data_IF_636915158533
#
_entry.id   IF_636915158533
#
_cell.length_a   1.000
_cell.length_b   1.000
_cell.length_c   1.000
_cell.angle_alpha   90.00
_cell.angle_beta   90.00
_cell.angle_gamma   90.00
#
_symmetry.space_group_name_H-M   'P 1'
#
loop_
_entity.id
_entity.type
_entity.pdbx_description
1 polymer ?
#
# COMPACT_ATOMS: atom_id res chain seq x y z
N UNK A 1 -18.33 -27.13 3.68
CA UNK A 1 -18.62 -26.58 1.85
C UNK A 1 -17.06 -26.76 1.76
N UNK A 2 -17.03 -26.87 0.38
CA UNK A 2 -15.26 -27.22 0.03
C UNK A 2 -14.83 -26.10 -1.08
N UNK A 3 -14.09 -25.13 -0.95
CA UNK A 3 -14.21 -24.28 -2.28
C UNK A 3 -12.24 -24.66 -2.93
N UNK A 4 -12.50 -24.76 -4.20
CA UNK A 4 -11.13 -25.80 -4.57
C UNK A 4 -10.26 -26.60 -4.06
N UNK A 5 -11.23 -27.68 -3.52
CA UNK A 5 -10.58 -28.86 -2.90
C UNK A 5 -10.19 -28.42 -1.10
N UNK A 6 -9.98 -27.31 -0.82
CA UNK A 6 -10.04 -26.81 0.63
C UNK A 6 -11.23 -26.71 1.38
N UNK A 7 -11.06 -26.40 3.11
CA UNK A 7 -11.63 -27.12 3.54
C UNK A 7 -12.12 -25.03 3.86
N UNK A 8 -13.38 -24.91 4.13
CA UNK A 8 -13.27 -23.49 4.11
C UNK A 8 -12.65 -22.43 5.46
N UNK A 9 -12.17 -23.60 6.84
CA UNK A 9 -11.64 -23.32 7.48
C UNK A 9 -9.86 -22.94 6.99
N UNK A 10 -9.79 -24.01 6.15
CA UNK A 10 -8.04 -23.19 5.65
C UNK A 10 -7.90 -22.12 4.62
N UNK A 11 -9.71 -21.97 4.15
CA UNK A 11 -9.52 -21.03 3.52
C UNK A 11 -9.33 -19.46 4.20
N UNK A 12 -9.96 -19.69 5.30
CA UNK A 12 -10.23 -18.37 6.16
C UNK A 12 -9.22 -18.52 6.68
N UNK A 13 -8.22 -18.95 6.89
CA UNK A 13 -7.02 -19.29 7.85
C UNK A 13 -5.66 -18.80 6.96
N UNK A 14 -5.85 -18.60 5.58
CA UNK A 14 -4.90 -18.24 5.01
C UNK A 14 -5.84 -16.81 4.09
N UNK A 15 -6.50 -16.01 3.80
CA UNK A 15 -6.58 -15.48 3.23
C UNK A 15 -6.06 -14.05 3.45
N UNK A 16 -5.36 -13.38 3.00
CA UNK A 16 -5.07 -11.91 2.72
C UNK A 16 -6.04 -10.68 2.58
N UNK A 17 -5.66 -9.98 3.21
CA UNK A 17 -6.50 -8.44 2.28
C UNK A 17 -5.08 -7.48 2.01
N UNK A 18 -5.32 -7.38 0.90
CA UNK A 18 -4.50 -6.15 0.10
C UNK A 18 -5.12 -4.87 -0.01
N UNK A 19 -4.57 -3.69 0.53
CA UNK A 19 -4.74 -2.55 -0.37
C UNK A 19 -3.36 -1.77 -0.78
N UNK A 20 -3.84 -1.52 -2.31
CA UNK A 20 -3.07 -0.67 -3.35
C UNK A 20 -3.40 1.03 -3.51
N UNK A 21 -2.47 1.10 -3.26
CA UNK A 21 -2.33 2.85 -4.33
C UNK A 21 -0.81 3.19 -4.99
N UNK A 22 -1.42 3.76 -5.92
CA UNK A 22 0.15 4.44 -7.07
C UNK A 22 0.36 5.93 -6.49
N UNK A 23 1.75 6.71 -6.63
CA UNK A 23 2.34 7.93 -6.45
C UNK A 23 3.20 8.02 -7.58
N UNK A 24 3.31 9.74 -7.98
CA UNK A 24 4.05 10.07 -8.28
C UNK A 24 5.23 10.32 -7.77
N UNK A 25 6.46 9.96 -7.76
CA UNK A 25 7.17 10.31 -6.57
C UNK A 25 7.88 12.02 -6.24
N UNK A 26 8.07 12.43 -7.77
CA UNK A 26 8.79 13.72 -7.96
C UNK A 26 8.41 13.99 -9.21
N UNK A 27 8.43 15.24 -9.58
CA UNK A 27 7.68 15.83 -10.49
C UNK A 27 9.60 16.18 -11.33
N UNK A 28 9.31 15.39 -12.45
CA UNK A 28 10.77 15.65 -13.41
C UNK A 28 10.14 16.56 -14.55
N UNK A 29 11.09 16.87 -15.81
CA UNK A 29 10.95 17.38 -16.64
C UNK A 29 10.25 16.74 -17.60
N UNK A 30 11.03 15.72 -17.89
CA UNK A 30 10.46 14.53 -19.15
C UNK A 30 10.76 13.38 -18.18
N UNK A 31 10.42 13.08 -17.37
CA UNK A 31 10.69 11.81 -16.88
C UNK A 31 9.03 11.61 -16.05
N UNK A 32 8.44 10.70 -15.86
CA UNK A 32 7.59 10.29 -14.78
C UNK A 32 8.03 8.97 -14.02
N UNK A 33 8.18 9.25 -12.75
CA UNK A 33 8.37 7.90 -11.59
C UNK A 33 7.08 7.81 -10.62
N UNK A 34 6.68 6.56 -11.29
CA UNK A 34 5.15 6.04 -11.24
C UNK A 34 5.62 4.67 -10.07
N UNK A 35 4.94 5.05 -8.72
CA UNK A 35 5.39 3.64 -8.12
C UNK A 35 3.87 3.11 -7.30
N UNK A 36 3.53 1.59 -8.09
CA UNK A 36 2.65 1.29 -6.98
C UNK A 36 2.82 0.58 -5.56
N UNK A 37 2.08 0.81 -4.44
CA UNK A 37 2.72 0.24 -3.13
C UNK A 37 1.49 -0.09 -2.56
N UNK A 38 1.56 -1.45 -2.06
CA UNK A 38 0.67 -2.33 -1.70
C UNK A 38 0.73 -2.56 -0.15
N UNK A 39 0.17 -2.68 0.93
CA UNK A 39 -0.04 -3.38 2.25
C UNK A 39 -0.94 -4.41 2.26
N UNK A 40 -0.06 -5.85 2.80
CA UNK A 40 -0.87 -7.10 2.56
C UNK A 40 -0.79 -7.55 4.00
N UNK A 41 -1.58 -7.94 4.63
CA UNK A 41 -2.13 -8.70 5.93
C UNK A 41 -3.03 -9.97 5.73
N UNK A 42 -2.66 -10.69 7.27
CA UNK A 42 -3.87 -12.12 6.93
C UNK A 42 -4.79 -11.40 7.43
N UNK A 43 -5.89 -11.58 7.30
CA UNK A 43 -7.30 -11.50 7.03
C UNK A 43 -7.99 -10.73 8.55
N UNK A 44 -7.41 -11.96 9.71
CA UNK A 44 -7.53 -11.77 11.11
C UNK A 44 -7.05 -10.81 11.36
N UNK A 45 -5.59 -10.81 10.99
CA UNK A 45 -4.30 -9.92 11.79
C UNK A 45 -5.16 -8.21 11.56
N UNK A 46 -5.67 -7.86 10.18
CA UNK A 46 -5.99 -7.27 9.15
C UNK A 46 -7.85 -6.71 10.37
N UNK A 47 -8.13 -7.62 10.59
CA UNK A 47 -9.67 -7.03 11.36
C UNK A 47 -9.48 -6.73 12.51
N UNK A 48 -8.79 -7.69 13.21
CA UNK A 48 -8.69 -7.70 14.38
C UNK A 48 -7.63 -6.34 15.12
N UNK A 49 -6.75 -5.78 14.74
CA UNK A 49 -5.46 -5.39 15.03
C UNK A 49 -5.55 -4.00 14.11
N UNK A 50 -5.62 -3.87 12.47
CA UNK A 50 -5.39 -2.79 11.80
C UNK A 50 -7.11 -2.08 11.67
N UNK A 51 -7.88 -2.57 11.75
CA UNK A 51 -9.21 -1.61 12.09
C UNK A 51 -9.44 -1.64 13.45
N UNK A 52 -9.26 -2.26 14.20
CA UNK A 52 -9.00 -1.57 15.42
C UNK A 52 -8.30 -0.85 15.68
N UNK A 53 -7.04 -0.33 15.28
CA UNK A 53 -6.02 0.39 15.63
C UNK A 53 -6.66 1.60 14.99
N UNK A 54 -7.14 1.80 13.71
CA UNK A 54 -7.58 2.71 13.04
C UNK A 54 -8.92 3.36 13.13
N UNK A 55 -9.96 2.61 13.90
CA UNK A 55 -10.91 2.91 14.50
C UNK A 55 -10.69 3.93 15.17
N UNK A 56 -9.89 3.19 16.21
CA UNK A 56 -9.35 3.94 18.14
C UNK A 56 -8.81 5.28 17.35
N UNK A 57 -8.06 5.42 16.64
CA UNK A 57 -7.42 6.71 16.02
C UNK A 57 -8.72 7.78 15.28
N UNK A 58 -9.36 7.60 14.93
CA UNK A 58 -10.64 8.37 14.06
C UNK A 58 -11.36 8.53 15.74
N UNK A 59 -12.06 7.99 16.59
CA UNK A 59 -12.27 8.55 17.52
C UNK A 59 -11.54 9.60 18.27
N UNK A 60 -10.17 9.09 18.47
CA UNK A 60 -9.28 10.03 19.39
C UNK A 60 -9.64 11.34 18.75
N UNK A 61 -9.50 11.20 17.29
CA UNK A 61 -9.60 13.02 16.55
C UNK A 61 -10.64 13.00 16.41
N UNK A 62 -11.89 12.86 16.38
CA UNK A 62 -12.78 13.23 16.35
C UNK A 62 -13.07 12.84 14.97
N UNK A 63 -12.78 11.71 13.83
CA UNK A 63 -13.23 11.99 12.56
C UNK A 63 -14.52 11.17 12.36
N UNK A 64 -15.28 12.12 12.11
CA UNK A 64 -17.11 11.73 11.50
C UNK A 64 -16.84 10.36 10.79
N UNK A 65 -17.45 9.51 10.63
CA UNK A 65 -17.79 8.03 9.93
C UNK A 65 -18.45 8.75 8.72
N UNK A 66 -17.57 7.65 7.93
CA UNK A 66 -18.14 7.95 6.00
C UNK A 66 -17.10 9.12 5.69
N UNK A 67 -16.39 9.41 6.98
CA UNK A 67 -15.33 10.57 6.01
C UNK A 67 -14.16 10.00 5.53
N UNK A 68 -13.55 10.37 4.19
CA UNK A 68 -12.43 9.89 3.93
C UNK A 68 -11.46 11.27 4.70
N UNK A 69 -9.92 10.25 5.13
CA UNK A 69 -9.04 11.13 5.55
C UNK A 69 -7.82 11.42 4.25
N UNK A 70 -7.97 12.58 4.18
CA UNK A 70 -7.13 12.99 3.32
C UNK A 70 -6.06 13.60 3.75
N UNK A 71 -4.82 13.07 3.47
CA UNK A 71 -3.23 13.25 4.37
C UNK A 71 -2.50 14.74 3.36
N UNK A 72 -3.17 15.00 2.34
CA UNK A 72 -2.87 16.32 1.55
C UNK A 72 -3.30 17.47 2.46
N UNK A 73 -4.58 17.01 2.87
CA UNK A 73 -5.20 18.23 3.21
C UNK A 73 -5.02 18.87 4.63
N UNK A 74 -4.40 17.42 5.50
CA UNK A 74 -4.18 17.69 6.71
C UNK A 74 -2.61 18.45 6.80
N UNK A 75 -2.28 18.15 5.57
CA UNK A 75 -0.78 18.36 5.48
C UNK A 75 -0.56 20.14 4.90
N UNK A 76 -1.79 20.53 4.45
CA UNK A 76 -1.46 21.76 3.90
C UNK A 76 -2.15 22.59 4.85
N UNK A 77 -2.74 22.19 6.57
CA UNK A 77 -2.96 22.97 7.98
C UNK A 77 -1.64 23.56 8.38
N UNK A 78 -0.23 22.99 8.01
CA UNK A 78 1.12 23.34 8.35
C UNK A 78 1.84 24.37 7.61
N UNK A 79 1.23 24.45 6.47
CA UNK A 79 1.29 25.51 5.48
C UNK A 79 0.86 26.98 5.59
N UNK A 80 1.49 27.62 6.37
CA UNK A 80 0.97 29.30 6.32
C UNK A 80 0.82 30.15 5.36
N UNK A 81 1.25 29.58 4.29
CA UNK A 81 1.23 30.13 3.01
C UNK A 81 -0.32 29.44 2.10
N UNK A 82 -1.02 28.65 2.81
CA UNK A 82 -2.23 27.60 1.96
C UNK A 82 -3.42 28.85 2.22
N UNK A 83 -3.61 29.24 0.82
CA UNK A 83 -4.70 30.14 0.57
C UNK A 83 -6.12 29.68 0.69
N UNK A 84 -6.48 28.37 0.75
CA UNK A 84 -7.55 27.98 1.93
C UNK A 84 -7.96 26.66 2.19
N UNK A 85 -8.11 26.62 3.05
CA UNK A 85 -7.98 24.89 4.83
C UNK A 85 -9.45 24.56 3.94
N UNK A 86 -9.93 22.92 4.26
CA UNK A 86 -10.99 22.69 3.77
C UNK A 86 -12.21 22.44 5.50
N UNK A 87 -13.03 22.94 5.35
CA UNK A 87 -13.64 23.16 6.73
C UNK A 87 -14.01 22.07 7.72
N UNK A 88 -13.76 21.00 7.18
CA UNK A 88 -13.99 19.23 8.17
C UNK A 88 -12.27 19.63 9.03
N UNK A 89 -11.01 19.57 8.16
CA UNK A 89 -10.13 19.25 8.81
C UNK A 89 -9.83 20.40 9.55
N UNK A 90 -10.58 22.00 9.45
CA UNK A 90 -10.10 22.81 10.34
C UNK A 90 -10.94 22.41 11.38
N UNK A 91 -12.72 22.10 11.61
CA UNK A 91 -13.25 21.67 12.91
C UNK A 91 -12.55 20.46 13.97
N UNK A 92 -11.94 20.08 13.21
CA UNK A 92 -10.85 18.79 13.55
C UNK A 92 -9.67 19.25 14.32
N UNK A 93 -8.99 19.79 14.13
CA UNK A 93 -7.37 20.41 14.13
C UNK A 93 -7.28 22.02 14.52
N UNK A 94 -8.31 22.52 14.93
CA UNK A 94 -8.46 24.37 16.06
C UNK A 94 -8.41 24.09 17.15
N UNK A 95 -8.04 24.73 17.37
CA UNK A 95 -8.06 25.14 19.46
C UNK A 95 -9.56 25.91 19.22
N UNK A 96 -10.32 25.40 20.05
CA UNK A 96 -11.75 25.92 20.31
C UNK A 96 -11.28 27.33 20.70
N UNK A 97 -10.02 27.30 21.59
CA UNK A 97 -10.25 28.85 22.74
C UNK A 97 -9.95 30.10 21.56
N UNK A 98 -8.86 29.72 20.61
CA UNK A 98 -8.56 30.91 19.85
C UNK A 98 -8.73 30.76 18.08
N UNK A 99 -9.06 29.54 17.56
CA UNK A 99 -9.90 29.39 16.34
C UNK A 99 -8.62 29.08 15.36
N UNK A 100 -7.42 29.35 15.76
CA UNK A 100 -5.99 28.91 15.13
C UNK A 100 -5.98 27.36 15.52
N UNK A 101 -4.88 26.69 14.50
CA UNK A 101 -4.39 25.51 14.01
C UNK A 101 -3.85 24.87 15.35
N UNK A 102 -4.31 23.50 15.54
CA UNK A 102 -3.47 22.89 16.81
C UNK A 102 -2.18 21.80 16.20
N UNK A 103 -0.98 22.68 16.21
CA UNK A 103 -0.25 22.30 15.84
C UNK A 103 0.21 20.70 16.33
N UNK A 104 -0.17 20.48 17.84
CA UNK A 104 0.35 19.66 19.05
C UNK A 104 -0.60 18.55 18.25
N UNK A 105 -2.01 19.00 18.06
CA UNK A 105 -2.80 17.74 17.41
C UNK A 105 -2.75 17.03 16.29
N UNK A 106 -1.82 18.05 15.42
CA UNK A 106 -1.64 17.54 13.92
C UNK A 106 -0.39 16.46 14.49
N UNK A 107 0.30 16.65 15.20
CA UNK A 107 1.86 16.56 15.47
C UNK A 107 1.58 15.40 15.80
N UNK A 108 0.54 14.75 16.79
CA UNK A 108 0.13 13.45 17.56
C UNK A 108 -0.40 12.93 16.61
N UNK A 109 -1.36 13.06 15.55
CA UNK A 109 -2.22 12.54 14.87
C UNK A 109 -0.84 12.10 13.59
N UNK A 110 0.06 12.34 13.11
CA UNK A 110 0.96 11.92 12.39
C UNK A 110 2.13 10.76 13.46
N UNK A 111 2.20 11.11 14.41
CA UNK A 111 2.78 10.35 15.07
C UNK A 111 2.10 8.88 15.83
N UNK A 112 0.90 8.94 15.98
CA UNK A 112 -0.59 7.89 16.02
C UNK A 112 -0.52 7.06 14.85
N UNK A 113 -0.33 7.52 13.75
CA UNK A 113 -0.88 6.98 12.42
C UNK A 113 0.90 6.29 11.88
N UNK A 114 2.25 6.48 12.33
CA UNK A 114 3.28 5.77 12.67
C UNK A 114 3.38 5.04 13.09
N UNK A 115 2.81 5.10 14.83
CA UNK A 115 2.98 3.92 16.04
C UNK A 115 1.67 2.94 15.09
N UNK A 116 0.52 2.92 14.47
CA UNK A 116 -0.28 1.99 13.83
C UNK A 116 0.65 1.28 13.13
N UNK A 117 1.27 1.72 12.01
CA UNK A 117 2.00 1.23 10.80
C UNK A 117 2.91 0.47 11.30
N UNK A 118 3.60 0.71 12.57
CA UNK A 118 5.32 0.07 13.35
C UNK A 118 4.42 -1.30 13.76
N UNK A 119 3.30 -1.09 14.43
CA UNK A 119 2.58 -2.02 15.80
C UNK A 119 1.53 -3.11 14.84
N UNK A 120 1.22 -2.72 13.76
CA UNK A 120 0.51 -3.71 12.70
C UNK A 120 0.92 -4.74 11.92
N UNK A 121 0.99 -6.22 12.00
CA UNK A 121 1.56 -6.95 11.41
C UNK A 121 1.01 -6.98 9.85
N UNK A 122 0.96 -5.73 9.13
CA UNK A 122 1.27 -6.03 7.79
C UNK A 122 2.74 -6.30 7.14
N UNK A 123 2.47 -6.67 5.69
CA UNK A 123 3.75 -6.33 5.00
C UNK A 123 3.92 -5.27 3.99
N UNK A 124 4.05 -4.58 3.92
CA UNK A 124 4.51 -3.38 2.15
C UNK A 124 5.64 -4.15 1.06
N UNK A 125 3.99 -4.09 -0.03
CA UNK A 125 5.06 -4.47 -1.16
C UNK A 125 5.05 -3.22 -2.18
N UNK A 126 6.22 -2.95 -3.20
CA UNK A 126 6.42 -1.64 -3.61
C UNK A 126 6.98 -1.37 -5.26
N UNK A 127 6.73 -1.27 -6.08
CA UNK A 127 7.12 -1.37 -7.46
C UNK A 127 7.21 -0.45 -7.48
N UNK A 128 8.32 0.36 -8.64
CA UNK A 128 8.58 1.62 -9.37
C UNK A 128 8.78 1.67 -10.84
N UNK A 129 8.90 2.46 -11.93
CA UNK A 129 8.62 2.47 -13.30
C UNK A 129 9.07 4.29 -13.28
N UNK A 130 10.25 4.06 -14.23
CA UNK A 130 10.22 5.61 -14.82
C UNK A 130 10.52 5.08 -16.14
N UNK A 131 9.28 6.24 -16.59
CA UNK A 131 9.06 6.60 -18.34
C UNK A 131 8.86 7.85 -18.42
N UNK A 132 9.50 7.89 -19.81
CA UNK A 132 10.10 9.40 -20.84
C UNK A 132 8.10 9.49 -20.63
N UNK A 133 7.81 11.00 -20.66
CA UNK A 133 6.43 11.72 -20.68
C UNK A 133 5.98 11.71 -22.16
N UNK A 134 7.17 12.01 -23.13
CA UNK A 134 6.62 11.69 -24.72
C UNK A 134 6.33 9.96 -25.11
N UNK A 135 6.70 9.41 -23.70
CA UNK A 135 6.36 8.07 -24.31
C UNK A 135 4.72 7.58 -23.85
N UNK A 136 3.86 8.79 -23.69
CA UNK A 136 2.67 8.53 -22.97
C UNK A 136 1.57 8.62 -24.16
N UNK A 137 2.15 9.45 -25.02
CA UNK A 137 1.25 10.06 -26.53
C UNK A 137 1.64 8.72 -27.27
N UNK A 138 2.53 7.82 -27.35
CA UNK A 138 2.93 7.16 -28.61
C UNK A 138 1.98 5.52 -27.58
N UNK A 139 1.73 5.35 -26.30
CA UNK A 139 0.54 4.21 -25.98
C UNK A 139 -0.58 4.79 -26.71
N UNK A 140 -1.49 5.75 -26.84
CA UNK A 140 -2.41 5.55 -27.38
C UNK A 140 -2.29 5.44 -28.86
N UNK A 141 -1.21 6.02 -29.32
CA UNK A 141 -1.54 5.99 -30.69
C UNK A 141 -0.91 4.39 -31.37
N UNK A 142 -0.24 3.78 -30.82
CA UNK A 142 0.67 2.49 -31.07
C UNK A 142 -0.65 1.88 -30.41
N UNK A 143 -1.90 1.35 -29.29
CA UNK A 143 -2.50 0.76 -29.01
C UNK A 143 -1.31 0.07 -27.88
N UNK A 144 -0.38 0.46 -27.26
CA UNK A 144 0.78 -0.17 -26.63
C UNK A 144 0.12 -0.40 -25.13
N UNK A 145 0.52 -1.09 -24.55
CA UNK A 145 0.26 -1.25 -22.94
C UNK A 145 0.67 -0.42 -22.31
N UNK A 146 -0.14 0.21 -21.30
CA UNK A 146 0.86 1.40 -20.70
C UNK A 146 1.69 1.37 -19.56
N UNK A 147 2.36 2.72 -19.10
CA UNK A 147 3.45 2.43 -18.17
C UNK A 147 2.46 1.94 -17.26
N UNK A 148 1.22 2.00 -17.00
CA UNK A 148 0.68 1.60 -15.33
C UNK A 148 0.07 0.01 -15.46
N UNK A 149 -0.10 -0.62 -16.57
CA UNK A 149 -0.36 -1.53 -17.03
C UNK A 149 0.93 -2.60 -16.80
N UNK A 150 2.19 -1.93 -17.30
CA UNK A 150 3.32 -2.88 -17.28
C UNK A 150 3.72 -3.06 -15.64
N UNK A 151 3.72 -1.57 -15.16
CA UNK A 151 3.58 -1.46 -13.48
C UNK A 151 3.17 -2.50 -12.96
N UNK A 152 2.00 -2.56 -13.30
CA UNK A 152 1.02 -3.31 -12.07
C UNK A 152 0.90 -4.47 -12.22
N UNK A 153 2.03 -5.47 -13.48
CA UNK A 153 2.15 -6.66 -13.86
C UNK A 153 3.03 -7.44 -12.99
N UNK A 154 4.45 -6.49 -12.78
CA UNK A 154 5.52 -6.05 -12.00
C UNK A 154 5.27 -6.35 -10.43
N UNK A 155 4.33 -5.27 -10.16
CA UNK A 155 3.91 -5.45 -8.99
C UNK A 155 2.86 -7.04 -8.46
N UNK A 156 2.00 -7.47 -9.13
CA UNK A 156 1.42 -8.81 -8.96
C UNK A 156 2.36 -9.79 -8.96
N UNK A 157 3.50 -9.83 -9.65
CA UNK A 157 4.69 -10.90 -9.48
C UNK A 157 5.43 -10.54 -8.30
N UNK A 158 5.74 -9.53 -7.78
CA UNK A 158 5.90 -9.37 -6.49
C UNK A 158 5.20 -9.68 -5.24
N UNK A 159 3.99 -9.32 -5.70
CA UNK A 159 2.89 -9.72 -4.36
C UNK A 159 2.67 -11.47 -4.54
N UNK A 160 3.13 -12.11 -5.44
CA UNK A 160 2.82 -13.21 -5.40
C UNK A 160 4.08 -14.27 -4.88
N UNK A 161 4.93 -13.63 -5.29
CA UNK A 161 6.62 -14.23 -4.48
C UNK A 161 6.19 -14.04 -3.05
N UNK A 162 5.66 -12.86 -2.33
CA UNK A 162 5.66 -12.11 -1.09
C UNK A 162 4.17 -14.09 -0.75
N UNK A 163 3.19 -13.69 -1.52
CA UNK A 163 2.03 -14.57 -1.12
C UNK A 163 2.87 -16.20 -1.27
N UNK A 164 3.89 -16.87 -2.24
CA UNK A 164 4.70 -17.83 -1.97
C UNK A 164 5.56 -18.08 -0.56
N UNK A 165 6.01 -17.18 -0.34
CA UNK A 165 7.25 -17.33 1.34
C UNK A 165 6.38 -17.35 1.99
N UNK A 166 4.88 -16.68 2.32
CA UNK A 166 4.22 -17.32 3.87
C UNK A 166 3.67 -18.66 3.16
N UNK A 167 3.25 -19.40 2.64
CA UNK A 167 2.86 -20.20 1.70
C UNK A 167 4.00 -21.48 1.91
N UNK A 168 5.08 -21.44 1.69
CA UNK A 168 6.25 -22.15 2.22
C UNK A 168 6.30 -22.32 3.86
N UNK A 169 6.57 -20.77 4.29
CA UNK A 169 6.86 -20.77 5.38
C UNK A 169 5.97 -21.47 6.60
N UNK A 170 4.61 -21.27 6.67
CA UNK A 170 3.40 -22.79 6.70
C UNK A 170 3.62 -23.96 6.58
N UNK A 171 4.16 -24.20 5.67
CA UNK A 171 4.39 -25.32 4.75
C UNK A 171 5.53 -26.45 5.66
N UNK A 172 6.47 -25.45 5.98
CA UNK A 172 7.64 -25.77 7.03
C UNK A 172 7.15 -25.99 8.08
N UNK A 173 6.77 -24.96 8.82
CA UNK A 173 6.10 -24.50 10.34
C UNK A 173 5.06 -26.41 10.58
N UNK A 174 4.35 -26.44 9.57
CA UNK A 174 3.47 -27.63 10.02
C UNK A 174 4.21 -28.65 9.68
N UNK A 175 5.55 -28.74 9.03
CA UNK A 175 6.24 -29.87 8.60
C UNK A 175 7.21 -30.27 10.26
N UNK A 176 7.02 -29.27 10.33
CA UNK A 176 8.25 -29.20 11.70
C UNK A 176 7.35 -29.83 13.39
N UNK A 177 5.91 -29.14 13.21
CA UNK A 177 4.93 -29.63 14.25
C UNK A 177 5.21 -30.65 14.28
N UNK A 178 4.93 -31.43 12.93
CA UNK A 178 4.97 -32.90 12.91
C UNK A 178 5.77 -33.92 13.32
N UNK A 179 6.91 -33.31 12.93
CA UNK A 179 8.28 -33.78 13.66
C UNK A 179 8.32 -33.38 15.25
N UNK A 180 8.13 -32.24 15.34
CA UNK A 180 8.34 -32.37 16.94
C UNK A 180 6.92 -33.35 17.75
N UNK A 181 6.18 -34.00 17.25
CA UNK A 181 5.00 -35.13 17.54
C UNK A 181 5.39 -36.15 17.46
N UNK A 182 7.02 -36.46 16.93
CA UNK A 182 7.09 -37.87 16.65
C UNK A 182 7.06 -38.37 15.61
N UNK A 183 6.74 -37.86 14.97
CA UNK A 183 6.36 -38.66 13.37
C UNK A 183 8.28 -38.36 12.70
N UNK A 184 8.35 -39.57 11.89
CA UNK A 184 9.17 -39.83 11.11
C UNK A 184 9.53 -39.07 9.95
N UNK A 185 10.49 -38.53 9.68
CA UNK A 185 10.73 -37.88 8.05
C UNK A 185 10.35 -38.58 7.20
N UNK A 186 10.28 -40.05 6.87
CA UNK A 186 10.25 -40.52 6.29
C UNK A 186 8.24 -41.17 6.09
N UNK A 187 7.74 -40.51 7.25
CA UNK A 187 6.54 -41.15 7.43
C UNK A 187 5.19 -40.80 6.17
N UNK A 188 4.65 -41.17 5.90
CA UNK A 188 3.21 -40.87 4.96
C UNK A 188 2.56 -39.89 5.46
N UNK A 189 2.67 -39.38 6.11
CA UNK A 189 1.75 -37.98 6.97
C UNK A 189 2.68 -36.81 6.66
N UNK A 190 4.18 -37.13 6.64
CA UNK A 190 5.25 -35.89 6.40
C UNK A 190 5.11 -35.94 4.54
N UNK A 191 5.45 -37.26 4.09
CA UNK A 191 5.97 -37.22 2.93
C UNK A 191 4.55 -36.23 2.31
N UNK A 192 3.37 -37.18 2.23
CA UNK A 192 2.41 -36.26 1.47
C UNK A 192 1.49 -35.08 2.74
N UNK A 193 2.14 -34.18 3.05
CA UNK A 193 2.00 -32.84 3.22
C UNK A 193 1.71 -32.43 2.65
N UNK A 194 0.47 -31.28 2.25
CA UNK A 194 0.37 -30.55 0.71
C UNK A 194 0.58 -29.22 1.44
N UNK A 195 1.67 -28.34 0.06
CA UNK A 195 1.63 -27.07 0.31
C UNK A 195 0.23 -26.31 0.08
N UNK A 196 -0.62 -25.32 0.90
CA UNK A 196 -1.46 -24.13 1.46
C UNK A 196 -1.24 -23.41 0.90
N UNK A 197 -1.30 -22.54 -0.18
CA UNK A 197 -1.30 -21.27 -0.69
C UNK A 197 -2.09 -20.43 0.32
N UNK A 198 -1.68 -19.35 0.30
CA UNK A 198 -2.16 -17.72 1.30
C UNK A 198 -2.44 -17.25 -0.22
N UNK A 199 -3.54 -16.80 -0.46
CA UNK A 199 -4.03 -15.78 -1.55
C UNK A 199 -4.69 -14.51 -0.97
N UNK A 200 -4.73 -13.58 -1.77
CA UNK A 200 -5.27 -12.81 -1.11
C UNK A 200 -6.57 -11.52 -2.55
N UNK A 201 -7.40 -10.82 -1.27
CA UNK A 201 -8.40 -10.30 -2.16
C UNK A 201 -7.77 -8.93 -2.66
N UNK A 202 -7.18 -8.37 -3.61
CA UNK A 202 -6.81 -6.95 -4.20
C UNK A 202 -7.96 -6.33 -3.84
N UNK A 203 -7.65 -4.97 -3.23
CA UNK A 203 -8.04 -4.24 -2.92
C UNK A 203 -7.61 -2.26 -3.56
N UNK A 204 -8.40 -1.63 -4.31
CA UNK A 204 -7.47 -0.44 -4.89
C UNK A 204 -8.20 0.59 -4.73
N UNK A 205 -7.81 1.53 -4.37
CA UNK A 205 -7.90 3.23 -4.16
C UNK A 205 -9.04 3.84 -5.03
N UNK A 206 -10.28 3.52 -5.63
CA UNK A 206 -10.64 3.54 -6.51
C UNK A 206 -11.61 4.99 -6.23
N UNK A 207 -11.02 5.74 -6.59
CA UNK A 207 -11.62 7.01 -7.14
C UNK A 207 -12.54 6.60 -8.73
N UNK A 208 -13.80 7.45 -9.10
CA UNK A 208 -14.80 6.91 -10.00
C UNK A 208 -14.41 7.58 -11.17
N UNK A 209 -12.73 8.23 -11.06
CA UNK A 209 -12.62 9.14 -12.43
C UNK A 209 -10.84 8.42 -12.93
N UNK A 210 -10.47 6.98 -12.56
CA UNK A 210 -9.38 6.57 -12.85
C UNK A 210 -9.63 6.28 -14.80
N UNK A 211 -8.45 7.23 -15.14
CA UNK A 211 -8.27 7.20 -16.70
C UNK A 211 -7.71 5.40 -16.54
N UNK A 212 -6.80 5.21 -15.23
CA UNK A 212 -6.00 3.77 -15.51
C UNK A 212 -6.70 2.55 -15.28
N UNK A 213 -8.17 2.78 -14.71
CA UNK A 213 -9.01 1.44 -14.18
C UNK A 213 -8.88 0.37 -15.21
N UNK A 214 -8.61 0.51 -16.68
CA UNK A 214 -9.05 -0.69 -17.36
C UNK A 214 -7.21 -1.63 -17.64
N UNK A 215 -6.42 -0.47 -17.06
CA UNK A 215 -4.97 -1.15 -17.41
C UNK A 215 -5.04 -2.20 -16.05
N UNK A 216 -5.01 -1.58 -14.75
CA UNK A 216 -5.99 -2.62 -13.71
C UNK A 216 -6.55 -3.99 -14.38
N UNK A 217 -7.32 -3.68 -14.71
CA UNK A 217 -7.95 -5.10 -15.24
C UNK A 217 -7.45 -5.42 -16.05
N UNK A 218 -6.86 -4.86 -17.31
CA UNK A 218 -6.03 -5.75 -18.64
C UNK A 218 -5.16 -6.59 -17.56
N UNK A 219 -4.30 -5.86 -16.83
CA UNK A 219 -2.87 -6.68 -16.20
C UNK A 219 -3.30 -7.78 -15.95
N UNK A 220 -4.65 -7.75 -14.74
CA UNK A 220 -4.46 -8.81 -13.39
C UNK A 220 -5.31 -9.58 -14.70
N UNK A 221 -6.03 -9.50 -15.58
CA UNK A 221 -6.94 -10.50 -16.11
C UNK A 221 -5.92 -11.34 -17.22
N UNK A 222 -4.88 -10.75 -17.74
CA UNK A 222 -3.85 -11.00 -18.36
C UNK A 222 -2.86 -11.87 -17.39
N UNK A 223 -2.26 -11.62 -15.99
CA UNK A 223 -1.89 -12.26 -15.15
C UNK A 223 -2.02 -12.97 -14.60
N UNK A 224 -3.32 -13.25 -14.46
CA UNK A 224 -4.54 -14.69 -14.22
C UNK A 224 -3.90 -15.81 -15.26
N UNK A 225 -4.25 -15.54 -16.43
CA UNK A 225 -4.58 -16.21 -17.74
C UNK A 225 -3.06 -16.88 -18.08
N UNK A 226 -2.22 -16.17 -18.23
CA UNK A 226 -0.36 -15.97 -18.97
C UNK A 226 0.39 -16.35 -17.91
N UNK A 227 0.35 -15.62 -16.35
CA UNK A 227 1.26 -15.48 -15.21
C UNK A 227 1.84 -14.34 -15.48
N UNK A 228 2.65 -13.82 -14.57
CA UNK A 228 3.63 -12.67 -14.58
C UNK A 228 5.09 -13.20 -14.97
N UNK A 229 6.00 -12.31 -14.93
CA UNK A 229 7.64 -12.65 -15.18
C UNK A 229 8.09 -14.06 -14.88
N UNK A 230 7.59 -14.14 -13.24
CA UNK A 230 8.37 -15.41 -12.83
C UNK A 230 7.35 -16.72 -12.36
N UNK A 231 5.77 -15.99 -12.64
CA UNK A 231 4.98 -17.40 -11.95
C UNK A 231 3.93 -17.82 -13.05
N UNK A 232 3.67 -18.72 -13.33
CA UNK A 232 2.65 -19.46 -14.14
C UNK A 232 1.22 -18.59 -14.59
N UNK A 233 0.74 -18.95 -14.79
CA UNK A 233 -0.94 -18.51 -14.63
C UNK A 233 -1.88 -19.68 -13.47
N UNK A 234 -1.08 -20.63 -13.41
CA UNK A 234 -1.70 -21.68 -12.43
C UNK A 234 -1.37 -20.96 -10.82
N UNK A 235 -0.18 -21.06 -10.72
CA UNK A 235 0.28 -20.23 -9.29
C UNK A 235 -0.58 -18.76 -9.38
N UNK A 236 -0.29 -18.02 -10.32
CA UNK A 236 -1.50 -16.54 -10.21
C UNK A 236 -2.70 -17.02 -9.75
N UNK A 237 -3.22 -18.15 -10.11
CA UNK A 237 -4.86 -17.81 -9.83
C UNK A 237 -5.06 -18.78 -8.31
N UNK A 238 -3.95 -19.18 -7.90
CA UNK A 238 -3.91 -20.25 -6.62
C UNK A 238 -3.75 -19.15 -5.49
N UNK A 239 -2.63 -17.68 -5.90
CA UNK A 239 -2.74 -16.71 -4.79
C UNK A 239 -3.35 -15.37 -5.13
N UNK A 240 -4.15 -15.05 -6.06
CA UNK A 240 -4.82 -14.10 -6.10
C UNK A 240 -6.06 -14.29 -6.38
N UNK A 241 -7.04 -14.22 -5.65
CA UNK A 241 -8.72 -13.95 -5.79
C UNK A 241 -9.30 -13.19 -6.69
N UNK A 242 -9.32 -11.95 -6.50
CA UNK A 242 -9.97 -11.18 -6.86
C UNK A 242 -9.29 -9.77 -6.74
N UNK A 243 -9.57 -8.88 -7.49
CA UNK A 243 -9.83 -7.23 -7.54
C UNK A 243 -10.55 -6.32 -7.75
N UNK A 244 -10.31 -5.41 -6.49
CA UNK A 244 -12.13 -4.64 -6.24
C UNK A 244 -11.57 -3.35 -6.18
N UNK A 245 -12.41 -2.35 -6.49
CA UNK A 245 -12.11 -1.28 -6.61
C UNK A 245 -12.79 -0.26 -5.33
N UNK A 246 -12.22 -0.31 -4.45
CA UNK A 246 -13.29 0.40 -3.18
C UNK A 246 -13.37 2.17 -3.08
N UNK A 247 -14.41 2.52 -3.47
CA UNK A 247 -15.18 4.11 -3.25
C UNK A 247 -14.63 4.53 -1.56
N UNK A 248 -14.19 5.80 -1.73
CA UNK A 248 -13.90 6.56 -0.90
C UNK A 248 -15.23 6.90 -0.01
N UNK A 249 -16.92 6.35 -0.51
CA UNK A 249 -17.57 6.60 0.20
C UNK A 249 -18.05 5.63 0.59
N UNK A 250 -17.22 4.02 0.84
CA UNK A 250 -17.26 2.80 1.60
C UNK A 250 -16.39 3.41 2.88
N UNK A 251 -15.31 3.87 2.47
CA UNK A 251 -14.65 4.22 3.32
C UNK A 251 -14.64 4.98 5.11
N UNK A 252 -14.66 4.44 6.14
CA UNK A 252 -14.96 4.81 7.49
C UNK A 252 -16.28 4.86 7.69
N UNK A 253 -17.28 4.03 6.96
CA UNK A 253 -18.75 3.82 7.29
C UNK A 253 -18.24 2.18 7.57
N UNK A 254 -19.07 2.65 9.08
CA UNK A 254 -20.13 1.14 9.58
C UNK A 254 -20.72 0.75 8.71
N UNK A 255 -21.11 0.23 7.49
CA UNK A 255 -22.63 0.51 6.85
C UNK A 255 -24.18 0.12 7.16
N UNK A 256 -24.19 1.34 8.40
CA UNK A 256 -25.48 1.38 8.94
C UNK A 256 -26.07 0.13 9.47
N UNK A 257 -26.31 0.30 11.20
CA UNK A 257 -27.16 -0.02 11.71
C UNK A 257 -27.15 0.08 13.53
N UNK A 258 -27.76 0.25 13.90
CA UNK A 258 -28.39 0.96 14.86
C UNK A 258 -28.33 -0.18 16.09
N UNK A 259 -27.67 -1.65 15.54
CA UNK A 259 -27.90 -2.96 16.56
C UNK A 259 -26.95 -3.66 16.40
N UNK A 260 -26.43 -4.72 16.74
CA UNK A 260 -25.12 -5.24 16.67
C UNK A 260 -25.24 -6.47 15.47
N UNK A 261 -24.10 -5.66 14.66
CA UNK A 261 -24.70 -6.37 13.00
C UNK A 261 -23.33 -7.44 13.35
N UNK A 262 -23.59 -8.70 12.18
CA UNK A 262 -22.17 -9.80 11.83
C UNK A 262 -21.24 -9.22 10.09
N UNK A 263 -21.68 -7.48 10.29
CA UNK A 263 -21.06 -6.92 9.07
C UNK A 263 -19.97 -6.07 9.48
N UNK A 264 -20.21 -5.69 10.81
CA UNK A 264 -18.79 -4.78 11.72
C UNK A 264 -17.51 -4.48 11.09
N UNK A 265 -17.01 -5.49 10.38
CA UNK A 265 -16.12 -5.75 10.77
C UNK A 265 -14.49 -4.89 10.14
N UNK A 266 -14.95 -4.26 9.18
CA UNK A 266 -14.23 -3.73 7.86
C UNK A 266 -14.60 -2.49 7.23
N UNK A 267 -13.93 -1.24 8.08
CA UNK A 267 -14.23 0.26 7.66
C UNK A 267 -13.12 0.51 5.90
N UNK A 268 -12.28 -0.60 5.72
CA UNK A 268 -11.49 -0.14 4.59
C UNK A 268 -10.07 0.59 5.32
N UNK A 269 -9.82 0.69 6.52
CA UNK A 269 -8.47 1.27 6.98
C UNK A 269 -7.49 1.11 6.62
N UNK A 270 -6.97 0.39 5.25
CA UNK A 270 -6.23 -0.06 4.72
C UNK A 270 -6.12 0.96 3.15
N UNK A 271 -7.37 1.47 3.09
CA UNK A 271 -7.37 2.27 1.53
C UNK A 271 -6.70 3.49 2.39
N UNK A 272 -6.77 4.20 3.28
CA UNK A 272 -6.51 5.67 3.96
C UNK A 272 -4.62 5.32 4.25
N UNK A 273 -4.92 4.06 4.72
CA UNK A 273 -3.60 3.88 5.11
C UNK A 273 -2.12 4.11 4.08
N UNK A 274 -2.78 3.04 3.09
CA UNK A 274 -1.85 2.72 2.01
C UNK A 274 -1.62 4.48 1.27
N UNK A 275 -2.76 5.20 0.82
CA UNK A 275 -2.44 6.42 0.35
C UNK A 275 -0.92 7.11 0.76
N UNK A 276 -1.11 6.84 2.71
CA UNK A 276 -0.18 7.71 3.34
C UNK A 276 1.11 6.86 2.96
N UNK A 277 1.10 5.62 3.45
CA UNK A 277 2.38 4.67 2.82
C UNK A 277 2.93 4.74 1.74
N UNK A 278 2.27 4.63 0.48
CA UNK A 278 2.10 4.95 -1.02
C UNK A 278 3.33 6.04 -0.98
N UNK A 279 2.88 7.16 -0.96
CA UNK A 279 3.60 8.73 -1.10
C UNK A 279 5.95 8.60 -0.68
N UNK A 280 5.88 8.45 0.78
CA UNK A 280 6.72 8.01 1.27
C UNK A 280 7.84 7.27 0.72
N UNK A 281 7.34 6.04 0.60
CA UNK A 281 7.47 4.91 0.00
C UNK A 281 8.06 4.99 -1.41
N UNK A 282 7.47 5.76 -2.27
CA UNK A 282 7.67 6.40 -3.36
C UNK A 282 9.02 7.22 -3.07
N UNK A 283 8.84 8.16 -2.55
CA UNK A 283 9.80 9.03 -2.34
C UNK A 283 10.96 8.72 -2.03
N UNK A 284 11.17 7.64 -1.02
CA UNK A 284 12.42 7.10 -0.56
C UNK A 284 12.60 6.34 -1.52
N UNK A 285 11.89 5.51 -2.03
CA UNK A 285 12.28 4.59 -3.43
C UNK A 285 13.67 5.47 -4.86
N UNK A 286 12.55 7.02 -4.86
CA UNK A 286 13.24 7.22 -6.33
C UNK A 286 14.26 8.25 -6.04
N UNK A 287 14.26 9.04 -4.33
CA UNK A 287 15.01 9.98 -4.11
C UNK A 287 16.58 9.43 -4.94
N UNK A 288 17.30 8.88 -4.94
CA UNK A 288 18.50 9.00 -5.59
C UNK A 288 18.65 8.92 -7.13
N UNK A 289 17.61 8.27 -7.62
CA UNK A 289 17.51 8.63 -9.03
C UNK A 289 16.95 10.15 -9.33
N UNK A 290 16.21 10.89 -8.66
CA UNK A 290 15.84 12.24 -9.02
C UNK A 290 17.03 13.01 -8.44
N UNK A 291 17.94 12.99 -7.77
CA UNK A 291 18.85 13.63 -7.13
C UNK A 291 19.93 13.57 -8.78
N UNK A 292 20.09 12.31 -9.13
CA UNK A 292 20.84 12.31 -10.11
C UNK A 292 20.48 13.24 -11.66
N UNK A 293 19.37 13.24 -11.66
CA UNK A 293 18.28 13.45 -13.21
C UNK A 293 19.05 15.15 -12.70
N UNK A 294 18.36 15.49 -11.26
CA UNK A 294 18.84 16.85 -11.17
C UNK A 294 19.96 17.58 -11.35
N UNK A 295 20.98 16.75 -10.83
CA UNK A 295 22.27 17.30 -10.92
C UNK A 295 22.71 17.17 -12.41
N UNK A 296 23.01 15.81 -13.13
CA UNK A 296 23.52 15.59 -13.86
C UNK A 296 22.61 16.22 -15.00
N UNK A 297 21.26 15.86 -15.16
CA UNK A 297 20.72 16.56 -16.53
C UNK A 297 20.48 17.55 -16.64
N UNK A 298 19.96 18.40 -15.34
CA UNK A 298 19.11 19.61 -15.53
C UNK A 298 20.11 20.51 -14.79
N UNK A 299 21.56 20.36 -14.62
CA UNK A 299 22.41 21.23 -13.74
C UNK A 299 21.68 22.00 -12.52
N UNK A 300 20.97 21.50 -11.67
CA UNK A 300 20.28 21.66 -10.41
C UNK A 300 21.76 22.11 -9.49
N UNK A 301 21.68 23.09 -8.74
CA UNK A 301 22.45 22.95 -7.42
C UNK A 301 22.35 22.00 -6.29
N UNK A 302 23.19 21.33 -5.92
CA UNK A 302 23.11 20.74 -4.96
C UNK A 302 22.19 20.77 -3.76
N UNK A 303 22.43 21.68 -2.95
CA UNK A 303 22.02 22.36 -1.78
C UNK A 303 20.31 22.41 -1.74
N UNK A 304 19.91 22.95 -2.95
CA UNK A 304 18.50 23.28 -3.50
C UNK A 304 17.70 21.68 -3.68
N UNK A 305 18.33 20.78 -4.45
CA UNK A 305 17.79 19.17 -4.72
C UNK A 305 17.57 18.49 -3.38
N UNK A 306 18.86 18.55 -2.87
CA UNK A 306 18.77 17.91 -1.27
C UNK A 306 17.26 18.71 -0.06
N UNK A 307 17.33 20.44 -0.16
CA UNK A 307 16.10 20.86 0.54
C UNK A 307 14.90 20.02 0.45
N UNK A 308 14.97 20.16 -1.26
CA UNK A 308 13.22 19.54 -1.81
C UNK A 308 13.50 18.03 -1.78
N UNK A 309 14.02 17.44 -1.61
CA UNK A 309 14.02 15.91 -1.52
C UNK A 309 13.88 15.62 -0.17
N UNK A 310 14.56 16.29 1.18
CA UNK A 310 14.39 16.59 2.33
C UNK A 310 12.68 17.30 3.09
N UNK A 311 11.93 18.18 2.29
CA UNK A 311 10.80 18.88 2.34
C UNK A 311 9.62 17.85 1.36
N UNK A 312 10.10 17.36 0.69
CA UNK A 312 9.00 16.45 0.11
C UNK A 312 9.12 15.06 1.04
N UNK A 313 9.99 14.53 1.66
CA UNK A 313 10.10 13.35 2.05
C UNK A 313 9.37 13.52 3.78
N UNK A 314 9.25 14.65 4.39
CA UNK A 314 9.06 14.70 5.62
C UNK A 314 7.75 15.34 5.91
N UNK A 315 7.37 15.82 7.46
CA UNK A 315 6.08 16.20 7.50
C UNK A 315 6.84 17.34 8.64
N UNK A 316 6.75 18.42 8.72
CA UNK A 316 6.36 19.26 8.70
C UNK A 316 5.75 20.36 9.77
N UNK A 317 5.57 20.31 10.84
CA UNK A 317 4.31 21.05 12.12
C UNK A 317 5.36 21.68 12.85
N UNK A 318 4.63 22.98 13.30
CA UNK A 318 5.20 24.03 13.57
C UNK A 318 5.36 24.10 15.40
N UNK A 319 6.79 24.28 15.40
CA UNK A 319 6.93 24.36 16.88
C UNK A 319 7.14 22.65 17.20
N UNK A 320 7.08 21.68 16.46
CA UNK A 320 7.86 20.18 16.95
C UNK A 320 9.01 19.56 15.79
N UNK A 321 9.37 18.70 16.20
CA UNK A 321 10.53 18.00 15.56
C UNK A 321 9.98 17.64 13.99
N UNK A 322 10.70 17.24 13.12
CA UNK A 322 10.67 17.03 11.70
C UNK A 322 10.40 15.93 11.58
N UNK A 323 9.00 15.27 11.24
CA UNK A 323 8.70 13.72 10.74
C UNK A 323 8.94 13.46 9.84
N UNK A 324 9.49 12.09 10.03
CA UNK A 324 10.16 11.69 8.41
C UNK A 324 9.64 10.24 8.73
N UNK A 325 8.82 9.95 8.04
CA UNK A 325 7.66 8.99 7.89
C UNK A 325 8.23 7.28 7.30
N UNK A 326 9.41 7.29 7.01
CA UNK A 326 9.95 6.27 5.96
C UNK A 326 11.13 5.32 6.92
N UNK A 327 10.95 6.35 8.06
CA UNK A 327 12.24 5.71 9.38
C UNK A 327 11.30 4.81 9.37
N UNK A 328 9.84 4.75 10.08
CA UNK A 328 9.20 4.14 10.42
C UNK A 328 8.53 3.00 9.55
N UNK A 329 8.34 3.28 7.87
CA UNK A 329 8.02 2.30 7.49
C UNK A 329 8.68 1.03 6.96
N UNK A 330 10.33 1.82 6.58
CA UNK A 330 11.02 0.95 6.15
C UNK A 330 11.22 -0.39 6.27
N UNK A 331 10.95 -1.02 7.50
CA UNK A 331 10.77 -2.22 8.12
C UNK A 331 10.07 -3.09 7.51
N UNK A 332 8.72 -2.66 7.17
CA UNK A 332 8.24 -3.57 6.55
C UNK A 332 7.93 -3.50 5.38
N UNK A 333 8.75 -3.17 4.40
CA UNK A 333 9.48 -3.32 3.06
C UNK A 333 9.83 -4.74 2.97
N UNK A 334 9.03 -5.43 1.97
CA UNK A 334 9.14 -6.71 1.88
C UNK A 334 10.88 -6.81 0.63
N UNK A 335 11.44 -7.13 1.01
CA UNK A 335 12.57 -7.42 -0.10
C UNK A 335 13.42 -6.52 -0.01
N UNK A 336 13.79 -5.59 1.32
CA UNK A 336 14.11 -4.68 1.25
C UNK A 336 16.37 -4.88 1.47
N UNK A 337 16.39 -6.25 1.58
CA UNK A 337 17.96 -6.43 2.10
C UNK A 337 18.40 -7.56 0.20
N UNK A 338 17.64 -7.72 -0.49
CA UNK A 338 18.15 -9.06 -1.72
C UNK A 338 17.74 -8.78 -2.63
N UNK A 339 17.17 -7.54 -3.47
CA UNK A 339 16.62 -7.88 -4.91
C UNK A 339 17.26 -6.03 -5.11
N UNK A 340 17.90 -6.50 -6.56
CA UNK A 340 18.10 -4.56 -6.64
C UNK A 340 17.43 -3.29 -6.85
N UNK A 341 17.90 -2.68 -6.34
CA UNK A 341 17.16 -1.48 -5.74
C UNK A 341 16.14 -0.93 -7.18
N UNK A 342 14.79 -0.85 -6.26
CA UNK A 342 13.64 -0.08 -7.42
C UNK A 342 13.71 0.76 -8.28
N UNK A 343 13.20 0.67 -9.40
CA UNK A 343 12.90 1.69 -10.20
C UNK A 343 13.74 1.05 -11.55
N UNK A 344 12.64 0.25 -12.85
CA UNK A 344 13.04 -0.18 -13.79
C UNK A 344 12.88 1.07 -14.93
N UNK A 345 13.72 1.10 -15.51
CA UNK A 345 13.93 2.52 -16.61
C UNK A 345 13.35 1.53 -17.86
N UNK A 346 12.07 2.00 -18.02
CA UNK A 346 11.67 1.20 -19.51
C UNK A 346 12.23 2.67 -20.77
N UNK A 347 13.12 1.72 -21.44
CA UNK A 347 14.01 2.79 -22.72
C UNK A 347 13.44 1.07 -23.49
N UNK A 348 12.44 1.95 -24.44
CA UNK A 348 11.73 0.96 -25.70
C UNK A 348 12.92 1.77 -26.93
#
# INVERSE_FOLDING_TARGET
MSINGRTVQDYEKRLCISYLDEADAFQLRDILLKTIVSITAKKNEYINNLESSWKQLRITYNIPQGQYIHFNKIKNLTNINAKTHEPLYKNIFLNTSDGNVDYFKIYNFYMDILSIIKSNPFTIQATGIASLKSMTSLYGLYRTNSAMYQLFREHLDRMAGYLLKLSSDDYLQRKNDLLARGYSATSSVVNNLDILYYLTKLRYDGSYVLTERNDYRNAFSHSISDGTKHFNGEIIKEVFDTLSFISKDEVGLCTNCSSPCNYELISHAGDELVDFITLYVARDMWKDYYKTCCLNMYNEKYIDVVTRIDKLSSIQVQGYPVIVPIVDIKEKIFGNTEFPRYGRIIDF
#
